data_IF_090105182547
#
_entry.id   IF_090105182547
#
_cell.length_a   1.000
_cell.length_b   1.000
_cell.length_c   1.000
_cell.angle_alpha   90.00
_cell.angle_beta   90.00
_cell.angle_gamma   90.00
#
_symmetry.space_group_name_H-M   'P 1'
#
loop_
_entity.id
_entity.type
_entity.pdbx_description
1 polymer ?
#
# COMPACT_ATOMS: atom_id res chain seq x y z
N UNK A 1 -20.98 -49.60 46.13
CA UNK A 1 -20.97 -49.33 44.59
C UNK A 1 -22.01 -47.67 44.93
N UNK A 2 -20.85 -46.43 44.97
CA UNK A 2 -21.36 -45.03 44.60
C UNK A 2 -20.75 -44.76 43.72
N UNK A 3 -21.26 -43.82 42.95
CA UNK A 3 -20.34 -43.27 41.94
C UNK A 3 -20.44 -41.67 42.12
N UNK A 4 -19.16 -41.40 41.28
CA UNK A 4 -17.87 -40.44 41.87
C UNK A 4 -18.54 -39.36 40.04
N UNK A 5 -19.27 -38.48 40.40
CA UNK A 5 -19.57 -37.27 39.16
C UNK A 5 -18.34 -36.73 38.44
N UNK A 6 -17.15 -37.58 38.25
CA UNK A 6 -16.19 -36.60 37.76
C UNK A 6 -16.04 -35.36 36.56
N UNK A 7 -16.45 -34.15 36.83
CA UNK A 7 -17.00 -32.59 36.22
C UNK A 7 -15.12 -32.42 35.95
N UNK A 8 -15.61 -32.97 34.36
CA UNK A 8 -14.01 -32.43 33.78
C UNK A 8 -14.28 -30.64 33.31
N UNK A 9 -13.37 -30.12 34.21
CA UNK A 9 -13.33 -28.49 33.52
C UNK A 9 -12.69 -28.35 32.13
N UNK A 10 -12.90 -28.04 31.05
CA UNK A 10 -12.39 -27.80 29.94
C UNK A 10 -12.01 -26.53 30.38
N UNK A 11 -10.42 -26.50 30.50
CA UNK A 11 -9.98 -25.28 30.72
C UNK A 11 -9.78 -24.63 28.95
N UNK A 12 -10.46 -23.79 28.70
CA UNK A 12 -10.28 -23.06 27.29
C UNK A 12 -9.11 -22.49 27.33
N UNK A 13 -8.04 -23.05 26.85
CA UNK A 13 -6.74 -21.79 26.22
C UNK A 13 -6.99 -20.90 25.61
N UNK A 14 -7.42 -19.72 25.88
CA UNK A 14 -7.47 -18.32 24.97
C UNK A 14 -6.07 -17.94 24.55
N UNK A 15 -5.79 -19.22 23.66
CA UNK A 15 -4.52 -18.30 22.22
C UNK A 15 -4.56 -17.24 22.31
N UNK A 16 -3.34 -16.05 22.53
CA UNK A 16 -3.59 -14.35 22.40
C UNK A 16 -3.84 -14.17 20.88
N UNK A 17 -4.68 -13.85 20.80
CA UNK A 17 -5.10 -13.11 19.60
C UNK A 17 -3.95 -12.26 19.05
N UNK A 18 -2.50 -12.51 18.33
CA UNK A 18 -1.70 -11.49 17.88
C UNK A 18 -2.33 -10.88 16.77
N UNK A 19 -2.53 -9.67 17.11
CA UNK A 19 -2.92 -8.83 16.38
C UNK A 19 -2.00 -8.16 14.80
N UNK A 20 -2.74 -8.69 14.07
CA UNK A 20 -1.88 -8.15 12.63
C UNK A 20 -1.33 -6.84 12.59
N UNK A 21 -0.66 -6.29 12.62
CA UNK A 21 0.26 -4.95 12.37
C UNK A 21 -0.63 -4.37 11.54
N UNK A 22 -0.85 -2.99 11.52
CA UNK A 22 -1.32 -2.15 10.91
C UNK A 22 -0.79 -2.37 9.04
N UNK A 23 -1.68 -2.14 8.23
CA UNK A 23 -1.51 -1.71 6.64
C UNK A 23 0.09 -0.82 6.35
N UNK A 24 -0.02 0.41 7.25
CA UNK A 24 0.82 0.96 6.65
C UNK A 24 2.43 0.33 7.65
N UNK A 25 2.33 -0.34 8.42
CA UNK A 25 3.55 -1.30 8.88
C UNK A 25 4.04 -2.78 7.98
N UNK A 26 2.90 -2.74 6.94
CA UNK A 26 3.85 -3.71 5.98
C UNK A 26 4.51 -3.10 4.80
N UNK A 27 5.77 -3.26 4.88
CA UNK A 27 6.52 -2.28 3.51
C UNK A 27 6.20 -2.69 2.42
N UNK A 28 5.85 -4.34 1.85
CA UNK A 28 5.51 -4.78 0.97
C UNK A 28 3.87 -4.01 0.38
N UNK A 29 3.16 -3.88 1.22
CA UNK A 29 2.14 -3.07 1.21
C UNK A 29 2.12 -1.53 0.93
N UNK A 30 2.58 -0.97 1.74
CA UNK A 30 2.34 0.37 2.46
C UNK A 30 3.83 1.04 1.21
N UNK A 31 4.91 0.40 0.89
CA UNK A 31 5.85 1.45 -0.13
C UNK A 31 5.04 0.66 -1.25
N UNK A 32 4.78 -0.51 -1.93
CA UNK A 32 4.31 -0.09 -3.42
C UNK A 32 2.82 0.62 -3.78
N UNK A 33 1.82 0.78 -2.22
CA UNK A 33 0.99 1.84 -2.43
C UNK A 33 1.25 3.21 -3.08
N UNK A 34 2.18 3.40 -2.38
CA UNK A 34 3.32 4.84 -2.15
C UNK A 34 3.57 4.82 -3.88
N UNK A 35 4.31 3.82 -4.11
CA UNK A 35 4.96 4.24 -5.49
C UNK A 35 3.56 4.23 -6.49
N UNK A 36 2.59 3.65 -6.72
CA UNK A 36 0.95 3.69 -7.12
C UNK A 36 0.81 5.00 -7.16
N UNK A 37 0.80 5.61 -5.84
CA UNK A 37 0.25 6.62 -5.84
C UNK A 37 1.67 8.18 -6.28
N UNK A 38 2.94 7.83 -6.27
CA UNK A 38 3.33 8.96 -7.21
C UNK A 38 3.43 8.51 -8.94
N UNK A 39 3.49 7.64 -9.29
CA UNK A 39 2.52 7.35 -10.31
C UNK A 39 1.57 8.01 -10.96
N UNK A 40 0.48 7.88 -10.02
CA UNK A 40 -0.64 8.68 -10.06
C UNK A 40 -0.78 10.58 -10.26
N UNK A 41 0.16 10.58 -9.12
CA UNK A 41 0.47 12.36 -9.15
C UNK A 41 1.67 12.53 -10.31
N UNK A 42 2.38 11.67 -11.17
CA UNK A 42 3.18 11.81 -11.76
C UNK A 42 2.28 12.22 -13.29
N UNK A 43 1.25 11.54 -13.41
CA UNK A 43 -0.17 11.79 -14.67
C UNK A 43 -0.51 12.46 -14.17
N UNK A 44 -1.34 13.36 -13.45
CA UNK A 44 -1.90 13.84 -13.19
C UNK A 44 -1.36 15.44 -13.05
N UNK A 45 0.39 16.14 -12.94
CA UNK A 45 0.85 16.98 -13.21
C UNK A 45 1.62 16.82 -14.60
N UNK A 46 1.76 16.13 -15.21
CA UNK A 46 2.29 16.46 -16.68
C UNK A 46 1.44 15.63 -17.72
N UNK A 47 1.17 16.55 -18.08
CA UNK A 47 0.61 16.75 -19.44
C UNK A 47 1.14 15.94 -20.72
N UNK A 48 1.99 15.72 -20.87
CA UNK A 48 3.03 14.48 -21.58
C UNK A 48 2.97 13.54 -21.28
N UNK A 49 2.61 12.94 -19.96
CA UNK A 49 3.30 11.32 -19.09
C UNK A 49 1.60 10.69 -18.92
N UNK A 50 1.14 9.69 -19.38
CA UNK A 50 0.06 9.09 -19.44
C UNK A 50 0.07 7.69 -18.90
N UNK A 51 -0.75 7.20 -17.94
CA UNK A 51 -1.19 5.80 -17.12
C UNK A 51 -0.82 4.90 -17.96
N UNK A 52 -0.24 3.81 -18.40
CA UNK A 52 -1.40 2.26 -18.48
C UNK A 52 -2.49 2.09 -18.00
N UNK A 53 -3.24 2.32 -17.97
CA UNK A 53 -4.47 1.92 -17.03
C UNK A 53 -4.44 0.61 -16.94
N UNK A 54 -4.11 -0.18 -17.32
CA UNK A 54 -5.09 -1.97 -17.66
C UNK A 54 -3.68 -2.53 -16.52
N UNK A 55 -2.38 -1.93 -16.84
CA UNK A 55 -1.30 -2.00 -15.62
C UNK A 55 -1.47 -1.20 -14.36
N UNK A 56 -1.88 -0.54 -14.53
CA UNK A 56 -1.91 0.34 -12.99
C UNK A 56 -2.84 -0.57 -12.57
N UNK A 57 -4.44 -0.66 -12.94
CA UNK A 57 -5.67 -1.47 -12.20
C UNK A 57 -4.85 -3.39 -11.83
N UNK A 58 -4.10 -3.89 -12.68
CA UNK A 58 -3.80 -5.03 -12.47
C UNK A 58 -2.95 -4.70 -11.46
N UNK A 59 -2.52 -4.20 -10.99
CA UNK A 59 -1.14 -3.45 -10.22
C UNK A 59 -2.09 -3.28 -8.71
N UNK A 60 -2.98 -2.69 -8.45
CA UNK A 60 -3.59 -2.47 -7.30
C UNK A 60 -4.69 -3.69 -6.84
N UNK A 61 -4.84 -4.52 -7.89
CA UNK A 61 -6.02 -5.76 -7.68
C UNK A 61 -4.63 -6.77 -7.16
N UNK A 62 -3.43 -6.88 -7.73
CA UNK A 62 -2.57 -7.61 -7.35
C UNK A 62 -2.00 -7.25 -5.58
N UNK A 63 -2.10 -5.54 -5.70
CA UNK A 63 -1.74 -5.09 -4.13
C UNK A 63 -2.96 -5.40 -3.53
N UNK A 64 -3.93 -5.76 -3.54
CA UNK A 64 -5.43 -5.76 -2.58
C UNK A 64 -5.29 -7.69 -2.54
N UNK A 65 -5.00 -8.09 -3.50
CA UNK A 65 -5.13 -9.47 -3.38
C UNK A 65 -3.85 -10.07 -2.34
N UNK A 66 -3.47 -9.19 -2.44
CA UNK A 66 -1.88 -9.17 -1.70
C UNK A 66 -2.01 -9.04 -0.05
N UNK A 67 -2.48 -7.93 0.57
CA UNK A 67 -3.26 -7.88 1.38
C UNK A 67 -3.94 -8.71 1.84
N UNK A 68 -5.20 -9.17 1.03
CA UNK A 68 -6.05 -10.07 1.68
C UNK A 68 -5.28 -11.85 1.78
N UNK A 69 -3.94 -12.20 1.14
CA UNK A 69 -3.57 -13.39 1.68
C UNK A 69 -2.52 -13.21 3.09
N UNK A 70 -2.41 -12.26 3.12
CA UNK A 70 -1.45 -11.59 4.07
C UNK A 70 -2.62 -11.75 5.68
N UNK A 71 -4.10 -12.13 5.27
CA UNK A 71 -5.08 -12.23 6.44
C UNK A 71 -6.06 -10.77 6.69
N UNK A 72 -5.57 -10.17 6.04
CA UNK A 72 -6.74 -8.20 5.98
C UNK A 72 -8.06 -8.72 5.32
N UNK A 73 -9.36 -8.51 5.79
CA UNK A 73 -9.88 -8.31 5.09
C UNK A 73 -10.54 -7.02 4.34
N UNK A 74 -11.35 -6.94 3.08
CA UNK A 74 -12.08 -5.98 2.41
C UNK A 74 -11.61 -4.35 3.03
N UNK A 75 -12.71 -5.27 4.18
CA UNK A 75 -12.85 -3.39 5.24
C UNK A 75 -11.73 -3.04 5.56
N UNK A 76 -10.85 -3.62 6.15
CA UNK A 76 -9.67 -2.89 6.80
C UNK A 76 -8.72 -2.59 5.51
N UNK A 77 -8.75 -2.84 4.68
CA UNK A 77 -7.93 -2.60 2.87
C UNK A 77 -8.83 -0.92 3.15
N UNK A 78 -9.92 -0.99 2.78
CA UNK A 78 -11.02 -0.09 2.52
C UNK A 78 -11.00 1.17 3.57
N UNK A 79 -11.11 0.59 4.77
CA UNK A 79 -10.55 1.51 6.02
C UNK A 79 -9.17 2.07 5.94
N UNK A 80 -8.17 1.60 5.86
CA UNK A 80 -6.69 2.27 5.47
C UNK A 80 -6.38 2.85 3.84
N UNK A 81 -7.61 2.65 2.95
CA UNK A 81 -7.39 3.24 1.60
C UNK A 81 -8.16 4.54 1.61
N UNK A 82 -8.89 4.76 1.90
CA UNK A 82 -10.15 5.85 2.62
C UNK A 82 -9.60 7.08 3.24
N UNK A 83 -9.39 6.39 4.67
CA UNK A 83 -8.91 7.11 5.64
C UNK A 83 -8.03 8.63 5.29
N UNK A 84 -8.34 9.78 5.68
CA UNK A 84 -7.85 10.81 5.64
C UNK A 84 -6.95 11.03 6.44
N UNK A 85 -6.27 10.71 7.29
CA UNK A 85 -5.23 10.77 8.04
C UNK A 85 -4.01 9.44 7.71
N UNK A 86 -4.62 8.39 7.03
CA UNK A 86 -3.71 7.42 6.04
C UNK A 86 -3.40 7.91 4.67
N UNK A 87 -3.65 9.04 3.93
CA UNK A 87 -4.32 9.29 2.74
C UNK A 87 -3.27 10.54 3.11
N UNK A 88 -3.37 11.46 4.07
CA UNK A 88 -2.26 12.37 4.45
C UNK A 88 -0.61 12.12 4.65
N UNK A 89 -0.45 11.18 5.52
CA UNK A 89 0.46 9.95 6.18
C UNK A 89 1.33 9.88 4.94
N UNK A 90 0.95 9.47 3.45
CA UNK A 90 0.79 8.97 2.24
C UNK A 90 1.67 9.75 1.36
N UNK A 91 1.22 11.09 1.67
CA UNK A 91 1.28 12.38 0.70
C UNK A 91 2.85 13.03 1.43
N UNK A 92 3.08 12.58 2.67
CA UNK A 92 3.98 13.11 3.28
C UNK A 92 4.72 12.20 2.89
N UNK A 93 4.37 11.03 3.13
CA UNK A 93 5.59 9.78 2.82
C UNK A 93 6.40 9.47 1.73
N UNK A 94 5.25 9.77 0.88
CA UNK A 94 5.68 10.23 -1.10
C UNK A 94 6.70 11.10 -0.90
N UNK A 95 6.31 12.41 -0.29
CA UNK A 95 7.44 13.73 -0.78
C UNK A 95 8.70 13.32 0.21
N UNK A 96 8.52 12.72 0.99
CA UNK A 96 10.24 12.45 1.87
C UNK A 96 10.65 11.65 0.90
N UNK A 97 10.41 9.92 0.40
CA UNK A 97 10.92 9.25 -0.46
C UNK A 97 11.79 10.12 -2.12
N UNK A 98 10.35 11.10 -2.52
CA UNK A 98 10.80 11.79 -3.77
C UNK A 98 11.94 12.47 -3.35
N UNK A 99 11.89 13.19 -2.55
CA UNK A 99 13.36 13.95 -1.64
C UNK A 99 14.68 13.32 -1.43
N UNK A 100 14.66 12.22 -0.97
CA UNK A 100 15.24 11.45 -1.26
C UNK A 100 16.20 11.16 -2.18
N UNK A 101 15.01 10.94 -3.64
CA UNK A 101 15.95 10.57 -4.52
C UNK A 101 16.34 12.46 -5.24
N UNK A 102 16.31 13.19 -4.59
CA UNK A 102 16.47 14.34 -5.34
C UNK A 102 15.62 15.57 -5.84
N UNK A 103 13.98 14.71 -5.78
CA UNK A 103 12.95 15.61 -6.38
C UNK A 103 12.26 16.05 -5.42
N UNK A 104 11.86 17.22 -5.54
CA UNK A 104 10.72 18.12 -4.76
C UNK A 104 9.45 17.51 -5.68
N UNK A 105 8.63 17.42 -4.34
CA UNK A 105 6.97 16.76 -5.25
C UNK A 105 6.01 18.36 -5.81
N UNK A 106 6.76 19.30 -5.06
CA UNK A 106 6.40 20.15 -5.44
C UNK A 106 6.46 21.45 -6.87
N UNK A 107 7.78 20.40 -6.92
CA UNK A 107 8.58 21.22 -8.71
C UNK A 107 7.63 20.51 -9.93
N UNK A 108 6.82 21.02 -9.95
CA UNK A 108 6.26 19.87 -11.27
C UNK A 108 7.44 19.38 -12.29
N UNK A 109 8.42 20.56 -12.63
CA UNK A 109 9.21 20.28 -13.88
C UNK A 109 10.06 18.88 -13.49
N UNK A 110 10.77 19.43 -12.21
CA UNK A 110 11.52 18.19 -11.45
C UNK A 110 10.38 16.94 -11.54
N UNK A 111 9.69 16.68 -10.80
CA UNK A 111 8.31 15.58 -11.02
C UNK A 111 8.09 14.78 -12.56
N UNK A 112 8.00 16.01 -13.40
CA UNK A 112 7.73 15.14 -14.78
C UNK A 112 9.09 14.48 -15.27
N UNK A 113 10.41 15.84 -14.91
CA UNK A 113 11.56 14.73 -15.30
C UNK A 113 11.94 13.80 -15.03
N UNK A 114 11.45 13.48 -13.33
CA UNK A 114 11.42 12.21 -12.92
C UNK A 114 10.78 11.16 -13.59
N UNK A 115 9.45 11.50 -13.80
CA UNK A 115 8.48 10.71 -14.41
C UNK A 115 9.15 10.17 -15.66
N UNK A 116 9.63 11.01 -16.41
CA UNK A 116 10.14 9.99 -17.97
C UNK A 116 11.62 9.38 -17.77
N UNK A 117 12.63 9.59 -16.50
CA UNK A 117 13.41 8.53 -16.27
C UNK A 117 12.84 7.63 -15.90
N UNK A 118 12.05 7.12 -14.85
CA UNK A 118 11.23 6.46 -14.52
C UNK A 118 11.31 5.20 -15.26
N UNK A 119 10.09 5.55 -16.36
CA UNK A 119 9.52 5.15 -17.84
C UNK A 119 10.75 4.62 -18.34
N UNK A 120 11.86 5.46 -19.25
CA UNK A 120 13.30 4.99 -19.68
C UNK A 120 13.63 3.84 -18.97
N UNK A 121 14.01 4.24 -17.75
CA UNK A 121 14.47 2.99 -16.51
C UNK A 121 13.71 1.89 -16.86
N UNK A 122 12.49 1.57 -17.38
CA UNK A 122 11.60 0.32 -16.93
C UNK A 122 11.19 0.03 -15.17
N UNK A 123 11.45 1.20 -14.19
CA UNK A 123 10.95 0.75 -12.67
C UNK A 123 9.79 0.31 -12.57
N UNK A 124 9.41 0.10 -11.49
CA UNK A 124 8.26 0.00 -11.21
C UNK A 124 7.26 1.04 -11.13
N UNK A 125 7.47 2.09 -10.95
CA UNK A 125 7.06 3.60 -11.28
C UNK A 125 6.84 4.20 -12.93
N UNK A 126 7.97 3.72 -13.54
CA UNK A 126 7.96 3.76 -14.97
C UNK A 126 7.00 2.83 -15.86
N UNK A 127 6.93 1.34 -15.46
CA UNK A 127 6.05 0.41 -16.08
C UNK A 127 4.77 0.88 -15.66
N UNK A 128 4.54 1.68 -15.06
CA UNK A 128 2.97 2.28 -14.63
C UNK A 128 2.57 3.58 -15.77
N UNK A 129 3.46 3.96 -16.60
CA UNK A 129 3.78 5.52 -17.03
C UNK A 129 4.17 5.30 -18.81
N UNK A 130 3.69 6.18 -19.64
CA UNK A 130 3.74 6.05 -21.19
C UNK A 130 3.85 7.50 -21.28
#
# INVERSE_FOLDING_TARGET
>A
MRLIPVLTLCLALAAPAFAKPHLREVPEIDDTLMQIAIADEIRKTCDDINARMIRAFAQVTQLESRAKSLGYSSDEIDDYVSSKSEKRRMREKASGWLAAQGVKADDDKALCAFGKAQIKKDTYIGSLLR
#
